data_IF_298110986557
#
_entry.id   IF_298110986557
#
_cell.length_a   1.000
_cell.length_b   1.000
_cell.length_c   1.000
_cell.angle_alpha   90.00
_cell.angle_beta   90.00
_cell.angle_gamma   90.00
#
_symmetry.space_group_name_H-M   'P 1'
#
loop_
_entity.id
_entity.type
_entity.pdbx_description
1 polymer ?
#
# COMPACT_ATOMS: atom_id res chain seq x y z
N UNK A 1 -61.13 7.21 -10.46
CA UNK A 1 -59.84 6.54 -10.53
C UNK A 1 -58.82 7.47 -10.27
N UNK A 2 -58.09 6.79 -8.94
CA UNK A 2 -57.25 7.96 -8.25
C UNK A 2 -55.98 6.93 -8.50
N UNK A 3 -54.60 7.59 -8.99
CA UNK A 3 -53.70 7.18 -9.52
C UNK A 3 -52.77 7.57 -8.44
N UNK A 4 -52.21 6.64 -7.29
CA UNK A 4 -51.04 6.89 -6.27
C UNK A 4 -50.23 6.50 -7.15
N UNK A 5 -48.58 7.96 -7.27
CA UNK A 5 -47.43 7.96 -7.58
C UNK A 5 -46.70 6.84 -6.60
N UNK A 6 -46.67 5.64 -7.19
CA UNK A 6 -45.18 5.05 -6.43
C UNK A 6 -44.13 5.30 -6.99
N UNK A 7 -43.46 6.36 -5.68
CA UNK A 7 -41.65 6.89 -5.99
C UNK A 7 -41.05 5.59 -5.76
N UNK A 8 -40.43 5.17 -6.71
CA UNK A 8 -39.28 3.96 -6.96
C UNK A 8 -37.88 5.06 -6.31
N UNK A 9 -37.71 5.00 -4.90
CA UNK A 9 -36.22 5.52 -4.48
C UNK A 9 -35.37 4.71 -4.66
N UNK A 10 -34.87 4.79 -6.11
CA UNK A 10 -33.38 3.69 -6.31
C UNK A 10 -32.12 4.52 -5.39
N UNK A 11 -32.12 3.55 -4.65
CA UNK A 11 -30.50 3.56 -3.54
C UNK A 11 -29.59 3.30 -5.02
N UNK A 12 -28.78 4.58 -4.62
CA UNK A 12 -26.97 4.78 -5.90
C UNK A 12 -26.44 3.89 -4.54
N UNK A 13 -25.90 2.43 -5.08
CA UNK A 13 -25.07 1.92 -4.96
C UNK A 13 -24.06 2.90 -5.06
N UNK A 14 -23.31 3.19 -3.83
CA UNK A 14 -22.25 4.27 -3.86
C UNK A 14 -20.35 3.13 -4.39
N UNK A 15 -20.58 3.23 -5.50
CA UNK A 15 -18.86 1.99 -5.29
C UNK A 15 -17.74 2.61 -4.94
N UNK A 16 -17.63 1.76 -3.96
CA UNK A 16 -16.53 1.91 -3.13
C UNK A 16 -14.94 1.63 -3.71
N UNK A 17 -14.46 2.60 -4.42
CA UNK A 17 -12.90 2.15 -5.38
C UNK A 17 -12.41 1.13 -4.33
N UNK A 18 -11.49 0.67 -4.95
CA UNK A 18 -10.21 -0.34 -3.59
C UNK A 18 -9.72 0.60 -2.78
N UNK A 19 -9.79 -0.17 -1.46
CA UNK A 19 -9.23 0.73 -0.25
C UNK A 19 -8.49 -0.55 0.44
N UNK A 20 -7.14 -0.06 0.46
CA UNK A 20 -6.41 -0.66 1.11
C UNK A 20 -6.43 -0.27 3.15
N UNK A 21 -7.43 -1.57 3.60
CA UNK A 21 -7.81 -1.38 4.96
C UNK A 21 -6.65 -2.12 5.88
N UNK A 22 -5.41 -2.83 5.39
CA UNK A 22 -3.96 -2.96 5.96
C UNK A 22 -2.73 -2.61 5.18
N UNK A 23 -1.74 -2.21 6.02
CA UNK A 23 -1.68 -1.55 7.39
C UNK A 23 -2.59 -0.23 7.08
N UNK A 24 -3.04 -0.50 8.46
CA UNK A 24 -4.15 0.80 8.96
C UNK A 24 -3.33 1.63 9.53
N UNK A 25 -3.99 3.11 9.73
CA UNK A 25 -2.90 4.14 10.12
C UNK A 25 -2.34 4.01 11.29
N UNK A 26 -0.88 4.41 11.95
CA UNK A 26 -0.82 4.03 13.23
C UNK A 26 0.15 3.20 13.02
N UNK A 27 -0.23 1.74 12.16
CA UNK A 27 0.43 0.55 12.53
C UNK A 27 1.95 0.16 12.55
N UNK A 28 2.53 -0.58 13.17
CA UNK A 28 3.83 -0.54 13.12
C UNK A 28 4.08 -1.84 11.89
N UNK A 29 5.22 -1.85 10.92
CA UNK A 29 5.30 -3.37 10.41
C UNK A 29 6.62 -3.41 10.30
N UNK A 30 6.96 -4.62 10.60
CA UNK A 30 8.40 -4.90 10.52
C UNK A 30 8.64 -5.96 9.26
N UNK A 31 8.84 -4.89 8.37
CA UNK A 31 8.95 -5.29 6.96
C UNK A 31 10.14 -6.29 6.56
N UNK A 32 11.08 -6.61 7.19
CA UNK A 32 11.95 -7.64 7.18
C UNK A 32 10.97 -9.01 7.52
N UNK A 33 10.01 -9.28 8.23
CA UNK A 33 9.34 -10.50 8.61
C UNK A 33 8.33 -10.53 7.55
N UNK A 34 7.49 -11.56 7.53
CA UNK A 34 6.07 -11.50 6.41
C UNK A 34 5.12 -10.88 7.22
N UNK A 35 4.50 -10.00 6.53
CA UNK A 35 3.38 -9.20 6.98
C UNK A 35 2.26 -9.03 5.77
N UNK A 36 0.95 -8.56 6.03
CA UNK A 36 0.12 -8.47 5.31
C UNK A 36 -0.82 -7.16 4.42
N UNK A 37 -0.87 -7.43 3.57
CA UNK A 37 -2.01 -6.28 3.01
C UNK A 37 -3.03 -6.91 2.32
N UNK A 38 -3.95 -5.84 2.92
CA UNK A 38 -5.18 -5.98 2.73
C UNK A 38 -6.16 -5.28 2.40
N UNK A 39 -7.25 -4.73 1.74
CA UNK A 39 -7.72 -4.42 0.56
C UNK A 39 -9.84 -4.90 0.40
N UNK A 40 -10.65 -4.05 -0.09
CA UNK A 40 -11.41 -4.11 -0.66
C UNK A 40 -11.62 -3.41 -2.01
N UNK A 41 -12.59 -4.52 -2.44
CA UNK A 41 -12.79 -3.79 -3.94
C UNK A 41 -14.19 -4.15 -4.51
N UNK A 42 -14.54 -2.78 -5.18
CA UNK A 42 -15.95 -3.45 -6.20
C UNK A 42 -15.90 -3.93 -7.66
N UNK A 43 -16.90 -4.07 -8.41
CA UNK A 43 -16.83 -4.95 -9.47
C UNK A 43 -16.16 -4.08 -10.34
N UNK A 44 -16.17 -2.93 -10.79
CA UNK A 44 -15.61 -1.24 -11.74
C UNK A 44 -14.33 -1.07 -11.38
N UNK A 45 -13.68 -1.86 -10.27
CA UNK A 45 -12.13 -1.98 -9.94
C UNK A 45 -11.10 -2.54 -11.23
N UNK A 46 -10.07 -2.04 -11.36
CA UNK A 46 -9.10 -2.84 -11.94
C UNK A 46 -9.08 -4.38 -11.78
N UNK A 47 -8.64 -5.14 -12.35
CA UNK A 47 -8.97 -6.61 -11.94
C UNK A 47 -7.57 -6.98 -11.72
N UNK A 48 -6.41 -6.21 -11.95
CA UNK A 48 -5.43 -6.66 -10.98
C UNK A 48 -4.32 -5.39 -11.00
N UNK A 49 -3.76 -5.15 -9.49
CA UNK A 49 -2.84 -4.07 -9.42
C UNK A 49 -1.56 -4.36 -8.91
N UNK A 50 -0.50 -3.46 -9.11
CA UNK A 50 0.72 -4.14 -8.08
C UNK A 50 0.78 -3.28 -6.65
N UNK A 51 1.63 -4.15 -5.82
CA UNK A 51 1.94 -3.19 -4.29
C UNK A 51 3.57 -2.79 -4.61
N UNK A 52 3.41 -1.47 -3.72
CA UNK A 52 4.68 -0.70 -3.34
C UNK A 52 4.26 0.14 -1.68
N UNK A 53 5.56 -0.09 -1.23
CA UNK A 53 5.65 0.74 0.33
C UNK A 53 6.85 1.82 -0.34
N UNK A 54 5.83 3.27 -0.12
CA UNK A 54 6.38 4.06 -0.65
C UNK A 54 6.02 5.06 0.41
N UNK A 55 7.23 6.37 0.57
CA UNK A 55 7.06 7.58 1.28
C UNK A 55 7.27 8.78 0.40
N UNK A 56 6.40 9.53 0.53
CA UNK A 56 5.91 10.56 -0.53
C UNK A 56 5.91 12.09 0.19
N UNK A 57 6.23 11.71 1.56
CA UNK A 57 6.11 12.78 2.82
C UNK A 57 7.97 13.48 2.94
N UNK A 58 8.68 12.85 2.46
CA UNK A 58 9.83 13.27 3.08
C UNK A 58 10.46 13.17 1.21
N UNK A 59 11.15 14.67 1.10
CA UNK A 59 12.61 14.47 -0.08
C UNK A 59 13.85 13.89 0.60
N UNK A 60 14.70 13.04 -0.55
CA UNK A 60 13.55 12.58 -1.90
C UNK A 60 12.87 11.71 -1.33
N UNK A 61 11.88 11.30 -2.48
CA UNK A 61 10.56 10.05 -2.34
C UNK A 61 11.08 8.74 -2.34
N UNK A 62 10.63 7.91 -1.60
CA UNK A 62 11.29 6.23 -1.40
C UNK A 62 9.87 5.63 -2.00
N UNK A 63 10.17 4.56 -2.94
CA UNK A 63 9.49 3.57 -3.49
C UNK A 63 9.94 2.18 -3.39
N UNK A 64 9.26 1.32 -3.28
CA UNK A 64 9.85 -0.02 -2.63
C UNK A 64 9.07 -1.27 -3.24
N UNK A 65 9.12 -2.22 -4.37
CA UNK A 65 8.26 -2.93 -5.04
C UNK A 65 8.16 -3.78 -3.56
N UNK A 66 6.83 -4.53 -3.32
CA UNK A 66 6.72 -5.12 -2.39
C UNK A 66 6.61 -7.24 -3.00
N UNK A 67 6.10 -7.12 -4.48
CA UNK A 67 6.01 -8.25 -4.59
C UNK A 67 6.44 -8.61 -6.05
N UNK A 68 7.93 -7.86 -5.84
CA UNK A 68 8.97 -7.92 -7.08
C UNK A 68 7.78 -7.13 -8.57
N UNK A 69 6.72 -6.83 -8.40
CA UNK A 69 5.96 -6.18 -9.32
C UNK A 69 5.51 -7.86 -10.00
N UNK A 70 4.86 -8.42 -9.21
CA UNK A 70 3.96 -9.62 -9.75
C UNK A 70 2.52 -9.05 -8.90
N UNK A 71 1.45 -9.16 -10.68
CA UNK A 71 0.12 -8.54 -9.89
C UNK A 71 -0.32 -9.62 -8.97
N UNK A 72 -1.18 -8.54 -8.76
CA UNK A 72 -2.43 -8.89 -7.31
C UNK A 72 -3.52 -8.94 -8.03
N UNK A 73 -4.52 -9.88 -7.87
CA UNK A 73 -5.45 -9.74 -8.48
C UNK A 73 -6.42 -9.85 -7.53
N UNK A 74 -7.56 -8.49 -8.12
CA UNK A 74 -8.59 -7.62 -7.08
C UNK A 74 -9.79 -8.49 -6.38
N UNK A 75 -10.09 -9.73 -7.21
CA UNK A 75 -10.90 -10.56 -6.53
C UNK A 75 -11.57 -9.69 -5.75
N UNK A 76 -12.72 -8.56 -5.90
CA UNK A 76 -13.39 -8.24 -5.24
C UNK A 76 -13.25 -7.86 -3.77
N UNK A 77 -11.80 -7.78 -3.10
CA UNK A 77 -11.34 -7.88 -1.85
C UNK A 77 -10.37 -9.32 -1.48
N UNK A 78 -9.97 -8.66 -0.10
CA UNK A 78 -8.78 -9.86 0.15
C UNK A 78 -7.34 -9.41 0.87
N UNK A 79 -6.89 -10.59 1.31
CA UNK A 79 -5.38 -9.89 1.63
C UNK A 79 -4.16 -11.03 1.29
N UNK A 80 -3.30 -10.54 0.77
CA UNK A 80 -1.64 -11.06 0.34
C UNK A 80 -0.63 -11.15 1.49
N UNK A 81 0.05 -12.07 1.40
CA UNK A 81 1.16 -11.69 2.61
C UNK A 81 2.44 -11.46 1.08
N UNK A 82 2.85 -10.30 2.31
CA UNK A 82 4.16 -9.57 1.65
C UNK A 82 5.10 -10.45 2.47
N UNK A 83 6.44 -10.84 1.48
CA UNK A 83 7.46 -11.82 1.82
C UNK A 83 8.35 -10.90 2.96
N UNK A 84 9.15 -11.34 4.04
CA UNK A 84 10.12 -10.29 4.77
C UNK A 84 11.17 -10.17 3.69
N UNK A 85 11.14 -9.03 4.09
CA UNK A 85 12.83 -8.33 2.58
C UNK A 85 13.30 -7.07 3.49
N UNK A 86 15.00 -6.85 2.76
CA UNK A 86 15.71 -6.03 3.48
C UNK A 86 15.17 -4.75 2.64
N UNK A 87 15.15 -3.52 2.58
CA UNK A 87 15.30 -2.40 1.72
C UNK A 87 16.21 -1.69 1.97
N UNK A 88 16.97 -1.54 1.37
CA UNK A 88 18.59 -0.95 1.51
C UNK A 88 18.16 0.99 1.45
N UNK A 89 18.42 1.69 2.54
CA UNK A 89 18.12 3.03 2.65
C UNK A 89 16.76 3.42 2.98
N UNK A 90 15.71 1.87 3.43
CA UNK A 90 14.60 2.16 4.16
C UNK A 90 15.01 3.35 5.53
N UNK A 91 14.34 4.13 5.66
CA UNK A 91 14.40 5.05 6.79
C UNK A 91 13.22 4.96 8.15
N UNK A 92 14.24 3.96 8.66
CA UNK A 92 12.86 3.50 9.65
C UNK A 92 12.36 4.82 11.10
N UNK A 93 12.61 5.60 10.76
CA UNK A 93 11.84 7.28 11.59
C UNK A 93 10.62 7.58 10.84
N UNK A 94 10.44 7.17 9.47
CA UNK A 94 9.65 8.08 8.52
C UNK A 94 8.09 7.10 8.38
N UNK A 95 6.59 7.66 7.88
CA UNK A 95 5.86 6.93 7.70
C UNK A 95 6.13 6.45 6.28
N UNK A 96 5.26 5.77 6.39
CA UNK A 96 5.28 4.71 4.99
C UNK A 96 3.61 4.75 4.45
N UNK A 97 3.25 4.22 3.40
CA UNK A 97 1.97 3.91 3.06
C UNK A 97 2.00 3.03 1.99
N UNK A 98 1.23 1.88 1.76
CA UNK A 98 0.89 1.13 1.01
C UNK A 98 0.33 1.79 -0.52
N UNK A 99 0.31 1.67 -1.39
CA UNK A 99 0.08 1.82 -2.24
C UNK A 99 0.02 0.87 -3.14
N UNK A 100 -1.61 0.84 -3.79
CA UNK A 100 -1.84 -0.10 -5.21
C UNK A 100 -1.78 0.86 -6.12
N UNK A 101 -1.44 0.60 -6.94
CA UNK A 101 -0.98 0.99 -8.98
C UNK A 101 -0.65 0.33 -10.12
N UNK A 102 -0.86 1.15 -10.99
CA UNK A 102 -0.54 -0.24 -12.08
C UNK A 102 0.63 -0.55 -11.91
N UNK A 103 1.21 -2.11 -12.50
CA UNK A 103 1.93 -2.09 -12.31
C UNK A 103 3.08 -1.84 -13.54
N UNK A 104 2.61 -1.00 -14.68
CA UNK A 104 3.37 -0.71 -15.26
C UNK A 104 4.13 0.78 -14.98
N UNK A 105 3.44 1.34 -14.23
CA UNK A 105 3.11 2.85 -13.30
C UNK A 105 3.10 3.12 -12.39
N UNK A 106 4.08 3.32 -11.13
CA UNK A 106 3.78 3.52 -9.93
C UNK A 106 3.18 4.86 -9.74
N UNK A 107 3.30 5.60 -10.53
CA UNK A 107 2.43 7.01 -10.61
C UNK A 107 0.69 6.80 -10.76
N UNK A 108 0.38 6.25 -11.42
CA UNK A 108 -0.85 5.40 -11.69
C UNK A 108 -1.80 4.94 -10.61
N UNK A 109 -2.49 5.97 -9.63
CA UNK A 109 -2.36 5.46 -7.97
C UNK A 109 -4.13 4.93 -8.25
N UNK A 110 -4.09 4.03 -7.61
CA UNK A 110 -5.64 3.12 -6.96
C UNK A 110 -6.08 3.10 -6.02
N UNK A 111 -4.97 2.75 -5.29
CA UNK A 111 -5.54 3.61 -3.77
C UNK A 111 -4.60 3.25 -3.21
N UNK A 112 -4.33 4.25 -1.84
CA UNK A 112 -3.26 4.26 -0.94
C UNK A 112 -3.83 3.57 0.71
N UNK A 113 -3.10 3.16 1.76
CA UNK A 113 -3.29 2.85 2.88
C UNK A 113 -3.08 4.05 3.45
N UNK A 114 -3.30 4.15 4.89
CA UNK A 114 -3.37 5.35 6.05
C UNK A 114 -1.48 4.99 6.08
N UNK A 115 -1.43 6.25 6.90
CA UNK A 115 0.29 6.24 7.40
C UNK A 115 0.91 5.51 8.33
N UNK A 116 1.67 4.59 7.99
CA UNK A 116 2.48 3.51 9.24
C UNK A 116 3.72 3.40 9.23
N UNK A 117 4.07 3.12 10.42
CA UNK A 117 5.82 2.98 10.94
C UNK A 117 6.13 1.79 10.22
N UNK A 118 7.26 1.95 9.11
CA UNK A 118 8.04 0.57 9.08
C UNK A 118 9.55 0.73 9.92
N UNK A 119 9.70 -0.67 10.16
CA UNK A 119 10.76 -1.02 10.48
C UNK A 119 11.47 -2.35 9.79
N UNK A 120 12.91 -2.75 10.18
CA UNK A 120 13.41 -3.86 9.55
C UNK A 120 14.32 -4.48 10.49
N UNK A 121 13.61 -5.32 11.67
CA UNK A 121 14.61 -5.30 12.82
C UNK A 121 15.45 -6.40 12.27
N UNK A 122 15.41 -7.38 11.38
CA UNK A 122 16.57 -8.88 11.22
C UNK A 122 17.62 -7.86 10.11
N UNK A 123 17.24 -6.79 9.59
CA UNK A 123 18.52 -6.72 8.35
C UNK A 123 19.42 -6.18 9.37
N UNK A 124 20.92 -5.97 8.89
CA UNK A 124 22.09 -5.52 9.16
C UNK A 124 22.01 -4.38 9.00
N UNK A 125 22.34 -3.68 10.23
CA UNK A 125 22.23 -2.10 10.33
C UNK A 125 23.48 -1.53 9.37
N UNK A 126 23.01 -0.62 8.35
CA UNK A 126 24.17 -0.22 7.32
C UNK A 126 24.62 0.87 8.01
N UNK A 127 26.18 0.43 8.74
CA UNK A 127 26.82 0.95 9.76
C UNK A 127 27.69 1.96 8.58
N UNK A 128 27.29 3.05 8.68
CA UNK A 128 28.01 4.27 7.69
C UNK A 128 28.93 4.18 8.47
N UNK A 129 30.23 3.90 8.17
CA UNK A 129 31.62 3.77 8.85
C UNK A 129 31.87 4.97 8.44
N UNK A 130 32.13 6.02 9.18
CA UNK A 130 32.63 7.37 8.44
C UNK A 130 33.93 7.16 8.58
N UNK A 131 34.30 7.10 7.39
CA UNK A 131 35.87 6.95 7.20
C UNK A 131 36.64 8.14 7.39
N UNK A 132 36.90 8.63 8.73
CA UNK A 132 37.85 9.69 9.08
C UNK A 132 39.25 9.32 8.41
N UNK A 133 39.37 9.85 7.03
CA UNK A 133 40.37 10.16 6.20
C UNK A 133 40.97 11.52 7.10
N UNK A 134 42.33 10.90 7.71
CA UNK A 134 43.18 11.84 8.17
C UNK A 134 44.04 11.84 7.35
N UNK A 135 44.28 13.79 6.82
CA UNK A 135 45.32 14.17 6.15
C UNK A 135 46.38 14.98 7.21
#
# INVERSE_FOLDING_TARGET
>A
MHLIPIALATLLATAEAILITKPATDDSVDVAKDWQVCWTAVNTDPQQFCLYLTNFNEYPSQIFNLLDRQPVETNGGGCVTIPGKCYSGLRTTSSYRVRAASCSDPSTIYAESGDFSASQSTCAAATLRRDVRKE
#
